data_IF_060301662180
#
_entry.id   IF_060301662180
#
_cell.length_a   1.000
_cell.length_b   1.000
_cell.length_c   1.000
_cell.angle_alpha   90.00
_cell.angle_beta   90.00
_cell.angle_gamma   90.00
#
_symmetry.space_group_name_H-M   'P 1'
#
loop_
_entity.id
_entity.type
_entity.pdbx_description
1 polymer ?
#
# COMPACT_ATOMS: atom_id res chain seq x y z
N UNK A 1 -18.24 -2.16 -12.42
CA UNK A 1 -16.81 -2.45 -11.34
C UNK A 1 -15.48 -2.25 -11.99
N UNK A 2 -15.23 -2.41 -13.49
CA UNK A 2 -13.96 -1.79 -13.80
C UNK A 2 -13.58 -0.36 -14.24
N UNK A 3 -14.10 0.55 -14.29
CA UNK A 3 -13.81 1.88 -13.85
C UNK A 3 -13.05 2.21 -12.22
N UNK A 4 -13.80 1.59 -11.22
CA UNK A 4 -13.17 1.63 -10.07
C UNK A 4 -12.13 1.20 -9.87
N UNK A 5 -11.68 0.13 -10.83
CA UNK A 5 -10.74 -0.75 -10.77
C UNK A 5 -9.45 -0.10 -11.57
N UNK A 6 -9.72 0.68 -12.43
CA UNK A 6 -8.92 1.50 -13.13
C UNK A 6 -8.54 2.61 -12.18
N UNK A 7 -9.57 3.28 -11.68
CA UNK A 7 -9.29 4.54 -10.58
C UNK A 7 -8.27 4.04 -9.75
N UNK A 8 -8.58 3.14 -8.97
CA UNK A 8 -7.39 2.66 -8.35
C UNK A 8 -6.42 2.04 -8.26
N UNK A 9 -6.40 1.52 -9.70
CA UNK A 9 -4.93 0.99 -10.10
C UNK A 9 -3.79 2.85 -10.70
N UNK A 10 -4.63 3.47 -11.29
CA UNK A 10 -4.27 4.33 -11.80
C UNK A 10 -4.04 5.67 -10.87
N UNK A 11 -4.47 5.50 -9.69
CA UNK A 11 -4.36 6.73 -9.04
C UNK A 11 -4.27 6.45 -7.21
N UNK A 12 -4.79 5.24 -7.19
CA UNK A 12 -5.30 4.72 -5.35
C UNK A 12 -3.49 4.72 -4.68
N UNK A 13 -3.45 3.18 -6.05
CA UNK A 13 -1.69 2.63 -5.69
C UNK A 13 -0.97 3.47 -5.81
N UNK A 14 -0.32 4.43 -6.79
CA UNK A 14 0.22 5.05 -6.89
C UNK A 14 0.59 5.95 -5.75
N UNK A 15 -0.43 6.81 -5.28
CA UNK A 15 -0.91 7.54 -4.11
C UNK A 15 -0.49 7.03 -2.54
N UNK A 16 -0.78 5.60 -2.82
CA UNK A 16 -0.46 4.87 -1.22
C UNK A 16 1.22 4.15 -1.31
N UNK A 17 1.29 4.02 -2.63
CA UNK A 17 2.81 4.02 -2.56
C UNK A 17 4.03 4.87 -2.33
N UNK A 18 3.48 5.98 -2.41
CA UNK A 18 4.18 7.03 -2.40
C UNK A 18 3.90 7.46 -0.97
N UNK A 19 3.22 7.28 -0.24
CA UNK A 19 2.78 7.36 1.22
C UNK A 19 3.71 6.18 1.86
N UNK A 20 3.54 5.45 1.45
CA UNK A 20 4.77 3.91 2.19
C UNK A 20 6.09 4.30 2.10
N UNK A 21 6.28 5.09 0.73
CA UNK A 21 8.06 4.95 1.00
C UNK A 21 8.44 5.95 1.22
N UNK A 22 7.94 7.47 1.39
CA UNK A 22 8.42 8.79 2.11
C UNK A 22 7.54 9.39 3.66
N UNK A 23 6.04 8.85 3.61
CA UNK A 23 5.39 9.44 4.33
C UNK A 23 5.33 8.59 5.62
N UNK A 24 5.06 7.23 5.31
CA UNK A 24 4.52 6.46 6.70
C UNK A 24 5.68 6.17 7.67
N UNK A 25 5.20 7.15 9.13
CA UNK A 25 6.12 6.73 10.33
C UNK A 25 5.60 5.11 10.91
N UNK A 26 6.26 4.38 10.39
CA UNK A 26 6.01 2.94 11.02
C UNK A 26 6.03 2.66 12.29
N UNK A 27 6.38 3.65 13.24
CA UNK A 27 6.50 3.58 14.92
C UNK A 27 5.04 4.44 15.40
N UNK A 28 4.25 4.85 14.30
CA UNK A 28 2.93 5.71 14.87
C UNK A 28 2.07 4.55 14.43
N UNK A 29 1.08 4.01 15.91
CA UNK A 29 -0.01 2.92 15.63
C UNK A 29 -0.91 3.43 14.81
N UNK A 30 -1.47 4.50 14.61
CA UNK A 30 -2.66 5.00 14.02
C UNK A 30 -1.71 5.17 12.81
N UNK A 31 -1.08 5.73 12.33
CA UNK A 31 -0.42 5.53 10.58
C UNK A 31 -0.49 4.47 10.20
N UNK A 32 -0.21 3.32 10.65
CA UNK A 32 -0.25 1.97 10.81
C UNK A 32 -1.33 1.48 10.40
N UNK A 33 -2.36 1.61 11.01
CA UNK A 33 -4.11 0.97 10.92
C UNK A 33 -4.36 1.42 9.78
N UNK A 34 -3.64 2.90 9.45
CA UNK A 34 -4.22 3.87 8.25
C UNK A 34 -4.06 3.01 7.05
N UNK A 35 -2.60 2.52 6.94
CA UNK A 35 -1.74 1.68 5.91
C UNK A 35 -2.38 0.12 5.95
N UNK A 36 -2.70 -0.12 6.48
CA UNK A 36 -3.70 -1.87 6.70
C UNK A 36 -5.25 -1.70 5.86
N UNK A 37 -5.76 -0.44 6.56
CA UNK A 37 -7.01 -0.27 5.74
C UNK A 37 -7.26 0.08 4.59
N UNK A 38 -6.10 1.23 4.32
CA UNK A 38 -5.88 1.52 2.77
C UNK A 38 -5.40 0.45 1.81
N UNK A 39 -4.31 -0.61 2.36
CA UNK A 39 -3.80 -2.23 1.79
C UNK A 39 -5.49 -2.80 1.35
N UNK A 40 -6.51 -3.11 2.70
CA UNK A 40 -7.47 -3.70 2.44
C UNK A 40 -8.72 -3.13 1.48
N UNK A 41 -8.72 -1.98 1.42
CA UNK A 41 -9.31 -1.43 0.09
C UNK A 41 -9.08 -1.35 -0.90
N UNK A 42 -7.75 -1.46 -1.31
CA UNK A 42 -6.55 -1.53 -2.84
C UNK A 42 -7.07 -3.25 -2.82
N UNK A 43 -7.23 -3.85 -2.06
CA UNK A 43 -6.95 -5.32 -2.63
C UNK A 43 -8.37 -5.96 -2.33
N UNK A 44 -9.37 -5.01 -2.23
CA UNK A 44 -10.78 -5.47 -2.78
C UNK A 44 -11.61 -5.27 -3.82
N UNK A 45 -10.43 -4.32 -4.69
CA UNK A 45 -11.15 -3.43 -5.99
C UNK A 45 -10.82 -4.71 -7.00
N UNK A 46 -10.07 -5.74 -6.65
CA UNK A 46 -10.06 -6.89 -7.38
C UNK A 46 -8.30 -7.14 -8.31
N UNK A 47 -8.37 -8.17 -8.90
CA UNK A 47 -7.27 -8.37 -9.62
C UNK A 47 -6.44 -7.42 -10.34
N UNK A 48 -5.83 -6.65 -10.54
CA UNK A 48 -5.27 -6.09 -11.00
C UNK A 48 -3.98 -6.03 -11.59
N UNK A 49 -4.23 -5.59 -13.37
CA UNK A 49 -3.11 -6.19 -14.51
C UNK A 49 -1.81 -5.94 -14.31
N UNK A 50 -1.38 -4.80 -13.62
CA UNK A 50 -0.38 -4.24 -13.61
C UNK A 50 0.39 -4.69 -12.82
N UNK A 51 2.01 -4.15 -12.61
CA UNK A 51 2.95 -4.37 -11.49
C UNK A 51 2.95 -3.78 -10.41
N UNK A 52 1.87 -2.68 -10.26
CA UNK A 52 1.76 -1.51 -9.64
C UNK A 52 1.29 -2.04 -8.09
N UNK A 53 0.34 -3.46 -8.00
CA UNK A 53 0.23 -3.70 -6.90
C UNK A 53 1.35 -4.65 -6.38
N UNK A 54 2.17 -5.36 -7.20
CA UNK A 54 3.09 -6.18 -6.37
C UNK A 54 4.29 -5.29 -6.35
N UNK A 55 4.46 -4.07 -6.53
CA UNK A 55 5.31 -3.36 -6.19
C UNK A 55 5.15 -2.26 -4.98
N UNK A 56 3.95 -2.13 -4.58
CA UNK A 56 3.22 -1.57 -3.58
C UNK A 56 3.03 -2.72 -2.53
N UNK A 57 3.26 -4.13 -2.64
CA UNK A 57 3.23 -5.08 -1.74
C UNK A 57 4.35 -5.43 -0.98
N UNK A 58 5.59 -5.15 -2.48
CA UNK A 58 7.08 -5.14 -2.00
C UNK A 58 8.18 -4.05 -1.46
N UNK A 59 7.19 -2.72 -1.26
CA UNK A 59 7.61 -2.23 -0.74
C UNK A 59 6.89 -1.60 1.28
N UNK A 60 5.66 -2.32 1.19
CA UNK A 60 4.96 -2.49 2.83
C UNK A 60 5.79 -3.14 3.18
N UNK A 61 6.24 -4.73 2.16
CA UNK A 61 7.10 -5.76 2.90
C UNK A 61 8.54 -5.57 3.59
N UNK A 62 9.08 -4.47 2.42
CA UNK A 62 10.67 -4.21 3.01
C UNK A 62 10.45 -3.09 4.00
N UNK A 63 9.65 -2.18 4.06
CA UNK A 63 9.64 -1.11 5.35
C UNK A 63 8.75 -2.17 6.32
N UNK A 64 8.22 -3.11 6.07
CA UNK A 64 8.27 -3.88 7.64
C UNK A 64 9.25 -4.66 8.42
N UNK A 65 10.10 -5.18 7.17
CA UNK A 65 11.32 -6.28 7.09
C UNK A 65 11.88 -5.14 8.13
N UNK A 66 12.27 -3.93 7.97
CA UNK A 66 13.33 -2.75 8.31
C UNK A 66 13.10 -2.70 10.08
N UNK A 67 11.41 -2.72 10.31
CA UNK A 67 11.30 -2.03 11.51
C UNK A 67 11.39 -3.63 12.24
N UNK A 68 10.77 -5.07 11.86
CA UNK A 68 11.13 -6.17 12.88
C UNK A 68 13.01 -6.31 12.79
N UNK A 69 13.28 -5.81 11.62
CA UNK A 69 14.94 -5.82 12.11
C UNK A 69 15.63 -5.09 13.01
N UNK A 70 14.88 -3.75 13.72
CA UNK A 70 15.55 -2.72 13.98
C UNK A 70 14.82 -2.67 15.72
N UNK A 71 13.94 -4.09 15.77
CA UNK A 71 13.05 -4.57 17.25
C UNK A 71 14.47 -4.91 18.42
#
# INVERSE_FOLDING_TARGET
MEFLQKLVEKLAIPILHNQLANCWDMFSTSETKCVVSAMRLVLRYGPFSGSALSNLVAELRDRLADVVANL
#
